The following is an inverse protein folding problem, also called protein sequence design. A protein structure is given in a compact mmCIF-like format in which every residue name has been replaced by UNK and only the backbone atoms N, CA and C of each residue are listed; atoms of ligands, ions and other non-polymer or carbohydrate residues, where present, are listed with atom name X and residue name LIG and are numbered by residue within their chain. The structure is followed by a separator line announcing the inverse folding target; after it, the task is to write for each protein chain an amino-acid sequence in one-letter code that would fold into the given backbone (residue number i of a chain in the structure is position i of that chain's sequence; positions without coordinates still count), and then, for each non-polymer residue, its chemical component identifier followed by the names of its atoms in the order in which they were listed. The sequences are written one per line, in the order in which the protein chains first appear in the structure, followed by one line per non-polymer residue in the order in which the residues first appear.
data_IF_072740223032
#
_entry.id   IF_072740223032
#
_cell.length_a   1.000
_cell.length_b   1.000
_cell.length_c   1.000
_cell.angle_alpha   90.00
_cell.angle_beta   90.00
_cell.angle_gamma   90.00
#
_symmetry.space_group_name_H-M   'P 1'
#
loop_
_entity.id
_entity.type
_entity.pdbx_description
1 polymer ?
#
# COMPACT_ATOMS: atom_id res chain seq x y z
N UNK A 1 3.47 3.47 4.48
CA UNK A 1 2.46 4.02 3.72
C UNK A 1 0.89 3.03 4.21
N UNK A 2 -0.03 3.44 3.76
CA UNK A 2 -1.36 2.68 3.90
C UNK A 2 -2.22 2.23 2.70
N UNK A 3 -3.80 1.61 2.18
CA UNK A 3 -4.15 1.94 1.36
C UNK A 3 -5.66 1.83 1.99
N UNK A 4 -6.71 2.12 1.30
CA UNK A 4 -8.11 1.34 1.39
C UNK A 4 -8.28 0.91 0.29
N UNK A 5 -9.47 0.53 0.07
CA UNK A 5 -9.89 -0.40 -0.93
C UNK A 5 -11.33 0.21 -0.90
N UNK A 6 -12.08 1.11 -2.18
CA UNK A 6 -13.57 0.93 -2.01
C UNK A 6 -14.32 0.22 -3.39
N UNK A 7 -15.27 0.14 -3.31
CA UNK A 7 -16.39 -0.05 -4.25
C UNK A 7 -17.04 1.01 -4.68
N UNK A 8 -16.54 1.41 -5.61
CA UNK A 8 -16.47 3.18 -6.86
C UNK A 8 -16.56 2.78 -7.89
N UNK A 9 -16.66 3.88 -8.70
CA UNK A 9 -15.84 4.36 -10.02
C UNK A 9 -14.62 4.79 -9.98
N UNK A 10 -13.84 4.52 -11.29
CA UNK A 10 -12.19 4.74 -11.11
C UNK A 10 -12.06 6.40 -10.81
N UNK A 11 -11.26 6.54 -9.56
CA UNK A 11 -10.90 7.55 -9.20
C UNK A 11 -9.87 8.71 -9.77
N UNK A 12 -10.31 9.60 -10.06
CA UNK A 12 -9.62 10.81 -11.19
C UNK A 12 -8.51 11.20 -10.09
N UNK A 13 -7.81 12.11 -10.64
CA UNK A 13 -6.60 12.90 -9.56
C UNK A 13 -7.01 14.13 -8.80
N UNK A 14 -8.29 14.44 -9.21
CA UNK A 14 -8.95 15.17 -8.99
C UNK A 14 -9.74 15.08 -7.81
N UNK A 15 -10.37 13.74 -7.68
CA UNK A 15 -11.13 13.05 -6.56
C UNK A 15 -10.39 12.79 -5.75
N UNK A 16 -9.12 12.74 -5.81
CA UNK A 16 -8.36 12.69 -4.85
C UNK A 16 -7.62 13.66 -3.58
N UNK A 17 -7.29 15.12 -4.81
CA UNK A 17 -8.00 15.83 -3.80
C UNK A 17 -8.47 16.57 -3.63
N UNK A 18 -9.88 16.12 -3.61
CA UNK A 18 -11.13 16.53 -2.92
C UNK A 18 -10.84 15.76 -1.49
N UNK A 19 -10.72 13.91 -1.37
CA UNK A 19 -10.57 13.23 -0.80
C UNK A 19 -9.42 13.89 0.23
N UNK A 20 -8.20 14.06 -0.01
CA UNK A 20 -7.84 15.08 0.57
C UNK A 20 -7.63 15.86 1.64
N UNK A 21 -8.35 17.28 0.68
CA UNK A 21 -8.73 18.09 1.59
C UNK A 21 -10.27 18.17 2.67
N UNK A 22 -10.38 16.55 2.14
CA UNK A 22 -11.68 16.32 3.38
C UNK A 22 -10.82 16.02 4.78
N UNK A 23 -10.02 14.70 4.17
CA UNK A 23 -8.93 14.05 5.23
C UNK A 23 -8.75 15.38 6.21
N UNK A 24 -8.16 16.34 5.57
CA UNK A 24 -7.06 17.87 6.12
C UNK A 24 -8.18 18.34 7.31
N UNK A 25 -9.43 18.17 6.89
CA UNK A 25 -10.52 19.01 7.38
C UNK A 25 -11.37 17.93 9.20
N UNK A 26 -11.22 16.72 8.69
CA UNK A 26 -11.18 15.40 9.75
C UNK A 26 -10.14 15.43 10.72
N UNK A 27 -9.16 16.21 10.17
CA UNK A 27 -7.87 15.56 11.18
C UNK A 27 -8.15 17.07 11.91
N UNK A 28 -8.56 17.89 11.40
CA UNK A 28 -8.67 19.38 12.51
C UNK A 28 -9.81 19.08 13.64
N UNK A 29 -10.76 18.58 13.12
CA UNK A 29 -11.73 18.39 14.10
C UNK A 29 -11.22 17.53 15.16
N UNK A 30 -10.32 16.84 15.35
CA UNK A 30 -9.85 16.11 16.47
C UNK A 30 -10.57 14.94 16.85
N UNK A 31 -11.64 14.59 15.92
CA UNK A 31 -12.41 13.43 16.37
C UNK A 31 -11.21 12.57 17.05
N UNK A 32 -12.28 11.80 18.11
CA UNK A 32 -11.86 11.03 18.97
C UNK A 32 -12.06 9.34 18.59
N UNK A 33 -11.14 8.25 18.55
CA UNK A 33 -11.12 7.47 18.46
C UNK A 33 -11.38 6.30 19.80
N UNK A 34 -13.34 5.67 19.79
CA UNK A 34 -13.89 4.79 20.53
C UNK A 34 -13.83 3.55 20.35
N UNK A 35 -12.94 2.40 20.86
CA UNK A 35 -12.94 1.19 21.00
C UNK A 35 -14.38 0.71 21.56
N UNK A 36 -15.14 0.02 20.74
CA UNK A 36 -16.33 -1.31 21.40
C UNK A 36 -15.93 -2.36 20.75
N UNK A 37 -15.85 -3.12 22.07
CA UNK A 37 -16.23 -4.86 21.48
C UNK A 37 -17.93 -4.81 21.30
N UNK A 38 -17.93 -5.41 20.69
CA UNK A 38 -19.39 -5.93 20.21
C UNK A 38 -19.60 -7.36 19.57
N UNK A 39 -20.89 -7.95 20.14
CA UNK A 39 -20.89 -9.31 20.06
C UNK A 39 -21.29 -9.53 17.76
N UNK A 40 -21.13 -10.76 17.48
CA UNK A 40 -21.05 -11.05 16.15
C UNK A 40 -22.41 -10.78 15.11
N UNK A 41 -23.83 -10.76 16.17
CA UNK A 41 -25.23 -10.06 15.85
C UNK A 41 -24.94 -8.30 15.37
N UNK A 42 -24.23 -7.71 16.74
CA UNK A 42 -24.07 -6.11 16.28
C UNK A 42 -23.18 -5.41 15.50
N UNK A 43 -22.26 -6.46 15.21
CA UNK A 43 -21.17 -6.14 14.01
C UNK A 43 -21.96 -6.23 12.95
N UNK A 44 -22.78 -7.40 12.58
CA UNK A 44 -23.80 -7.58 11.36
C UNK A 44 -24.32 -6.92 10.80
N UNK A 45 -24.85 -5.97 12.10
CA UNK A 45 -26.29 -4.82 12.12
C UNK A 45 -25.68 -3.71 11.79
N UNK A 46 -24.65 -3.07 12.60
CA UNK A 46 -24.09 -2.10 11.75
C UNK A 46 -23.19 -1.98 10.52
N UNK A 47 -22.36 -3.50 10.09
CA UNK A 47 -22.26 -3.34 8.98
C UNK A 47 -22.73 -3.59 7.60
N UNK A 48 -24.35 -3.20 7.97
CA UNK A 48 -25.21 -4.13 7.46
C UNK A 48 -25.21 -3.77 5.59
N UNK A 49 -24.60 -2.19 5.42
CA UNK A 49 -24.46 -1.27 4.15
C UNK A 49 -22.94 -1.98 3.68
N UNK A 50 -22.06 -2.53 4.17
CA UNK A 50 -20.85 -2.89 3.35
C UNK A 50 -20.80 -4.56 3.86
N UNK A 51 -20.33 -4.82 2.41
CA UNK A 51 -20.27 -6.67 1.66
C UNK A 51 -19.39 -6.95 2.38
N UNK A 52 -18.65 -6.20 1.63
CA UNK A 52 -17.05 -6.81 2.64
C UNK A 52 -16.55 -7.11 3.77
N UNK A 53 -16.59 -6.54 4.49
CA UNK A 53 -17.10 -6.27 6.39
C UNK A 53 -17.79 -7.46 6.45
N UNK A 54 -19.22 -7.54 6.26
CA UNK A 54 -20.17 -8.85 6.18
C UNK A 54 -18.90 -10.25 6.35
N UNK A 55 -18.34 -10.29 5.13
CA UNK A 55 -17.69 -11.39 4.35
C UNK A 55 -16.17 -11.36 5.37
N UNK A 56 -16.09 -10.05 6.05
CA UNK A 56 -14.92 -10.85 6.79
C UNK A 56 -14.84 -10.77 8.28
N UNK A 57 -16.71 -10.83 8.53
CA UNK A 57 -17.12 -11.01 10.23
C UNK A 57 -17.84 -12.33 9.54
N UNK A 58 -18.03 -12.99 8.87
CA UNK A 58 -18.72 -14.64 8.70
C UNK A 58 -17.33 -15.66 8.60
N UNK A 59 -16.09 -15.21 8.24
CA UNK A 59 -15.18 -15.94 8.05
C UNK A 59 -14.55 -15.71 8.84
N UNK A 60 -14.25 -14.71 9.88
CA UNK A 60 -13.81 -14.89 11.38
C UNK A 60 -13.60 -16.31 11.86
N UNK A 61 -12.24 -16.43 12.06
CA UNK A 61 -11.31 -17.59 12.20
C UNK A 61 -11.13 -18.74 11.38
N UNK A 62 -11.45 -18.86 10.31
CA UNK A 62 -11.41 -19.69 9.09
C UNK A 62 -10.19 -18.85 8.64
N UNK A 63 -9.84 -17.70 8.61
CA UNK A 63 -8.60 -17.14 7.27
C UNK A 63 -7.43 -17.77 7.89
N UNK A 64 -6.79 -18.44 6.58
CA UNK A 64 -5.53 -18.05 7.18
C UNK A 64 -4.69 -17.02 6.80
N UNK A 65 -3.70 -17.11 7.42
CA UNK A 65 -2.63 -15.88 7.95
C UNK A 65 -2.37 -15.11 6.82
N UNK A 66 -2.29 -15.55 5.28
CA UNK A 66 -1.21 -15.11 4.14
C UNK A 66 -2.87 -13.72 3.59
N UNK A 67 -3.79 -13.65 3.65
CA UNK A 67 -4.56 -13.19 2.47
C UNK A 67 -4.95 -11.71 3.12
N UNK A 68 -4.13 -11.19 4.22
CA UNK A 68 -4.35 -9.39 4.66
C UNK A 68 -5.86 -9.51 5.89
N UNK A 69 -7.25 -10.50 5.35
CA UNK A 69 -8.03 -10.60 6.58
C UNK A 69 -7.93 -10.37 7.41
N UNK A 70 -6.78 -11.25 8.31
CA UNK A 70 -7.00 -11.17 9.73
C UNK A 70 -6.54 -10.57 10.59
N UNK A 71 -5.70 -9.20 9.74
CA UNK A 71 -5.53 -7.90 10.24
C UNK A 71 -6.54 -7.22 10.65
N UNK A 72 -7.89 -7.07 9.61
CA UNK A 72 -9.14 -6.52 9.74
C UNK A 72 -9.61 -6.69 11.11
N UNK A 73 -9.88 -8.06 11.33
CA UNK A 73 -10.95 -8.74 12.15
C UNK A 73 -10.32 -9.62 13.38
N UNK A 74 -9.32 -10.60 13.09
CA UNK A 74 -8.69 -11.06 13.94
C UNK A 74 -9.90 -12.09 14.15
N UNK A 75 -9.11 -13.41 15.75
CA UNK A 75 -9.52 -14.45 15.97
C UNK A 75 -10.65 -14.20 17.18
N UNK A 76 -10.55 -13.43 17.45
CA UNK A 76 -11.09 -12.73 18.70
C UNK A 76 -12.16 -12.24 18.64
N UNK A 77 -12.57 -11.00 19.93
CA UNK A 77 -13.87 -10.43 19.78
C UNK A 77 -13.91 -9.38 18.75
N UNK A 78 -15.09 -9.42 18.23
CA UNK A 78 -14.99 -7.94 17.49
C UNK A 78 -14.91 -6.88 18.02
N UNK A 79 -14.36 -5.66 17.76
CA UNK A 79 -14.26 -4.87 17.60
C UNK A 79 -14.68 -3.53 16.40
N UNK A 80 -15.49 -2.38 17.08
CA UNK A 80 -15.99 -1.22 16.48
C UNK A 80 -14.79 0.03 16.77
N UNK A 81 -14.80 0.40 16.10
CA UNK A 81 -14.09 2.18 16.20
C UNK A 81 -14.76 3.56 16.21
N UNK A 82 -15.32 3.87 16.58
CA UNK A 82 -16.34 5.22 16.40
C UNK A 82 -15.23 6.21 16.45
N UNK A 83 -15.97 7.25 15.77
CA UNK A 83 -14.88 8.67 15.35
C UNK A 83 -15.86 9.43 15.98
N UNK A 84 -15.77 10.03 17.11
CA UNK A 84 -16.55 10.91 18.36
C UNK A 84 -15.99 12.63 18.22
N UNK A 85 -16.76 13.01 17.40
CA UNK A 85 -17.00 14.99 17.43
C UNK A 85 -16.78 15.06 18.87
N UNK A 86 -16.28 16.39 18.72
CA UNK A 86 -16.27 17.15 20.31
C UNK A 86 -17.50 17.42 20.52
N UNK A 87 -18.82 16.88 19.98
CA UNK A 87 -20.04 17.51 20.79
C UNK A 87 -20.63 16.18 21.17
N UNK A 88 -19.49 15.06 20.86
CA UNK A 88 -20.08 13.56 21.34
C UNK A 88 -21.06 12.96 20.04
N UNK A 89 -21.32 13.36 19.50
CA UNK A 89 -21.55 12.94 17.87
C UNK A 89 -20.25 12.34 17.21
N UNK A 90 -21.18 10.85 16.72
CA UNK A 90 -20.54 9.78 15.94
C UNK A 90 -20.33 10.06 14.80
N UNK A 91 -19.23 10.47 14.26
CA UNK A 91 -19.43 10.99 12.53
C UNK A 91 -19.25 9.84 11.96
N UNK A 92 -18.47 8.86 12.15
CA UNK A 92 -18.18 7.24 11.55
C UNK A 92 -17.84 6.36 12.71
N UNK A 93 -18.23 4.96 12.06
CA UNK A 93 -17.98 3.84 12.36
C UNK A 93 -17.26 2.45 11.72
N UNK A 94 -16.27 1.99 11.95
CA UNK A 94 -15.79 0.72 11.41
C UNK A 94 -15.49 -0.15 12.32
N UNK A 95 -15.31 -1.42 11.15
CA UNK A 95 -15.02 -2.65 12.18
C UNK A 95 -13.28 -2.67 11.99
N UNK A 96 -12.78 -2.67 12.99
CA UNK A 96 -11.20 -2.73 13.09
C UNK A 96 -10.76 -3.22 14.80
N UNK A 97 -9.77 -4.08 14.19
CA UNK A 97 -8.57 -4.40 15.13
C UNK A 97 -8.30 -3.61 16.15
N UNK A 98 -7.89 -2.26 15.79
CA UNK A 98 -6.71 -1.37 16.20
C UNK A 98 -5.25 -1.67 16.53
N UNK A 99 -4.57 -1.62 17.25
CA UNK A 99 -4.81 0.40 17.71
C UNK A 99 -5.27 1.10 16.82
N UNK A 100 -5.80 2.22 17.63
CA UNK A 100 -5.99 3.69 16.61
C UNK A 100 -4.84 4.57 18.12
N UNK A 101 -4.96 5.61 17.41
CA UNK A 101 -4.50 7.22 17.78
C UNK A 101 -5.17 7.56 18.73
N UNK A 102 -5.28 8.11 19.79
CA UNK A 102 -6.55 8.51 20.95
C UNK A 102 -7.09 9.71 20.11
N UNK A 103 -7.07 10.18 18.77
CA UNK A 103 -7.46 11.32 18.24
C UNK A 103 -7.15 11.77 16.41
N UNK A 104 -7.91 11.98 15.74
CA UNK A 104 -7.26 12.49 14.31
C UNK A 104 -6.20 13.22 14.38
N UNK A 105 -6.18 14.63 15.22
CA UNK A 105 -5.20 15.28 15.62
C UNK A 105 -3.74 14.92 16.20
N UNK A 106 -3.80 13.46 16.06
CA UNK A 106 -2.05 12.93 16.03
C UNK A 106 -1.52 12.63 14.32
N UNK A 107 -2.46 12.80 13.55
CA UNK A 107 -2.14 12.92 12.57
C UNK A 107 -1.59 13.84 11.86
N UNK A 108 -0.28 13.62 11.84
CA UNK A 108 0.60 15.53 11.78
C UNK A 108 0.83 15.75 10.21
N UNK A 109 1.56 14.83 9.50
CA UNK A 109 1.61 14.67 7.89
C UNK A 109 0.53 13.51 7.08
N UNK A 110 -0.05 13.50 6.59
CA UNK A 110 -0.72 12.39 5.55
C UNK A 110 -0.56 13.17 4.25
N UNK A 111 -0.20 12.12 3.41
CA UNK A 111 -1.13 12.93 1.75
C UNK A 111 -1.53 11.04 1.42
N UNK A 112 -2.39 11.19 -0.15
CA UNK A 112 -2.17 10.85 -0.42
C UNK A 112 -1.61 10.66 -2.06
N UNK A 113 -1.36 9.53 -2.56
CA UNK A 113 -0.22 9.20 -3.19
C UNK A 113 -0.61 8.85 -4.36
N UNK A 114 -1.49 7.64 -4.57
CA UNK A 114 -1.89 7.38 -6.30
C UNK A 114 -3.06 6.20 -5.79
N UNK A 115 -3.72 5.85 -6.72
CA UNK A 115 -4.91 5.29 -7.11
C UNK A 115 -4.56 4.14 -7.77
N UNK A 116 -5.15 2.53 -7.74
CA UNK A 116 -5.40 1.34 -8.79
C UNK A 116 -6.48 0.75 -8.43
N UNK A 117 -6.44 0.07 -9.64
CA UNK A 117 -7.43 -1.28 -9.24
C UNK A 117 -6.59 -2.32 -8.40
N UNK A 118 -7.79 -2.86 -7.55
CA UNK A 118 -7.07 -4.08 -7.19
C UNK A 118 -8.29 -5.18 -7.03
N UNK A 119 -7.99 -6.56 -6.71
CA UNK A 119 -9.42 -7.33 -7.05
C UNK A 119 -9.15 -7.60 -5.30
N UNK A 120 -10.32 -7.64 -5.27
CA UNK A 120 -10.69 -8.06 -3.76
C UNK A 120 -10.34 -9.80 -3.57
N UNK A 121 -9.34 -9.57 -2.06
CA UNK A 121 -8.63 -10.65 -1.92
C UNK A 121 -7.37 -11.28 -2.79
N UNK A 122 -7.13 -10.17 -3.78
CA UNK A 122 -6.51 -10.65 -4.73
C UNK A 122 -6.81 -11.57 -5.97
N UNK A 123 -7.58 -12.13 -5.81
CA UNK A 123 -8.85 -13.32 -6.87
C UNK A 123 -9.17 -12.59 -8.16
N UNK A 124 -8.41 -12.68 -8.73
CA UNK A 124 -8.94 -12.42 -10.35
C UNK A 124 -10.57 -12.30 -10.99
N UNK A 125 -11.26 -13.54 -9.78
CA UNK A 125 -12.62 -14.06 -10.05
C UNK A 125 -13.63 -13.02 -9.53
N UNK A 126 -13.16 -12.31 -8.64
CA UNK A 126 -13.39 -11.42 -7.57
C UNK A 126 -13.76 -9.68 -8.12
N UNK A 127 -14.71 -9.36 -7.32
CA UNK A 127 -14.65 -7.65 -8.18
C UNK A 127 -13.53 -6.95 -7.83
N UNK A 128 -13.56 -6.27 -8.83
CA UNK A 128 -12.29 -5.64 -8.84
C UNK A 128 -12.74 -4.20 -8.07
N UNK A 129 -11.84 -3.37 -6.95
CA UNK A 129 -11.78 -2.74 -6.26
C UNK A 129 -10.70 -1.06 -6.93
N UNK A 130 -11.03 -0.27 -6.21
CA UNK A 130 -10.18 1.11 -6.34
C UNK A 130 -9.78 1.39 -5.30
N UNK A 131 -8.08 1.09 -4.90
CA UNK A 131 -7.31 1.08 -3.95
C UNK A 131 -6.57 2.11 -4.13
N UNK A 132 -7.37 3.21 -2.74
CA UNK A 132 -6.13 4.79 -2.37
C UNK A 132 -4.89 4.36 -1.40
N UNK A 133 -4.32 4.60 -1.92
CA UNK A 133 -2.69 4.76 -1.28
C UNK A 133 -2.56 6.23 -0.76
N UNK A 134 -1.95 5.45 0.20
CA UNK A 134 -1.41 7.31 1.46
C UNK A 134 -0.46 6.85 1.82
N UNK A 135 0.47 7.70 2.81
CA UNK A 135 1.64 7.73 3.50
C UNK A 135 0.94 8.49 4.55
N UNK A 136 1.73 8.53 5.78
CA UNK A 136 1.53 9.44 7.19
C UNK A 136 3.06 8.95 7.72
N UNK A 137 3.49 10.50 7.82
CA UNK A 137 4.62 11.15 8.78
C UNK A 137 4.38 11.63 9.92
N UNK A 138 5.78 11.72 10.99
CA UNK A 138 5.76 12.15 12.28
C UNK A 138 5.66 13.86 11.98
N UNK A 139 6.36 14.05 11.15
CA UNK A 139 6.43 15.52 10.85
C UNK A 139 6.06 16.27 9.26
N UNK A 140 5.61 17.28 9.08
CA UNK A 140 5.47 17.70 7.45
C UNK A 140 6.67 18.02 6.67
N UNK A 141 8.31 17.86 7.73
CA UNK A 141 9.10 17.98 6.93
C UNK A 141 9.83 16.31 6.37
N UNK A 142 9.64 15.28 7.22
CA UNK A 142 9.45 14.28 6.86
C UNK A 142 8.47 13.65 5.34
N UNK A 143 7.17 14.30 5.36
CA UNK A 143 6.17 13.95 4.48
C UNK A 143 7.18 14.55 3.28
N UNK A 144 7.38 15.78 3.38
CA UNK A 144 8.15 16.36 1.97
C UNK A 144 9.65 16.08 1.85
N UNK A 145 10.40 15.22 2.22
CA UNK A 145 11.66 14.63 2.20
C UNK A 145 11.17 13.11 1.71
N UNK A 146 10.04 12.67 1.95
CA UNK A 146 9.92 11.37 1.57
C UNK A 146 9.13 12.01 -0.01
N UNK A 147 8.14 12.91 -0.32
CA UNK A 147 7.85 13.39 -1.48
C UNK A 147 9.21 13.46 -2.38
N UNK A 148 10.04 14.21 -1.68
CA UNK A 148 11.11 14.75 -3.08
C UNK A 148 12.31 13.55 -3.29
N UNK A 149 12.20 12.30 -2.60
CA UNK A 149 13.14 11.38 -3.04
C UNK A 149 11.82 10.27 -3.96
N UNK A 150 10.59 10.62 -3.14
CA UNK A 150 9.90 9.74 -4.84
C UNK A 150 10.25 10.49 -6.34
N UNK A 151 10.14 12.01 -6.23
CA UNK A 151 10.34 12.58 -7.64
C UNK A 151 11.63 12.21 -8.04
N UNK A 152 12.61 12.51 -7.05
CA UNK A 152 14.04 12.07 -7.61
C UNK A 152 14.23 10.36 -7.89
N UNK A 153 13.14 9.18 -7.67
CA UNK A 153 13.96 8.29 -7.83
C UNK A 153 12.40 8.19 -9.56
N UNK A 154 11.38 9.20 -9.34
CA UNK A 154 10.48 8.58 -10.79
C UNK A 154 11.84 9.34 -12.18
N UNK A 155 12.61 10.76 -11.81
CA UNK A 155 13.37 10.82 -12.51
C UNK A 155 15.21 9.55 -13.08
N UNK A 156 14.54 8.78 -12.26
CA UNK A 156 15.66 7.89 -12.15
C UNK A 156 15.28 6.69 -12.71
N UNK A 157 14.03 6.67 -13.08
CA UNK A 157 13.31 5.37 -13.54
C UNK A 157 14.12 4.82 -14.59
N UNK A 158 14.75 3.31 -14.99
CA UNK A 158 15.55 2.43 -15.44
C UNK A 158 15.40 2.34 -17.31
N UNK A 159 13.83 2.37 -16.92
CA UNK A 159 13.32 2.59 -18.24
C UNK A 159 13.47 4.22 -19.27
N UNK A 160 13.30 4.72 -18.31
CA UNK A 160 13.73 6.44 -18.69
C UNK A 160 15.01 6.59 -19.79
N UNK A 161 15.89 6.40 -18.34
CA UNK A 161 17.20 6.54 -18.51
C UNK A 161 17.98 5.24 -19.63
N UNK A 162 17.37 3.85 -19.72
CA UNK A 162 17.43 3.12 -20.60
C UNK A 162 17.28 3.51 -21.82
N UNK A 163 16.30 3.86 -22.22
CA UNK A 163 16.14 5.17 -23.45
C UNK A 163 16.71 6.06 -23.29
N UNK A 164 17.21 7.10 -22.91
CA UNK A 164 17.50 8.16 -23.28
C UNK A 164 19.68 8.46 -23.36
N UNK A 165 20.02 6.90 -22.80
CA UNK A 165 21.00 6.87 -22.39
C UNK A 165 21.58 5.80 -22.91
N UNK A 166 21.12 4.93 -24.09
CA UNK A 166 20.80 3.92 -24.95
C UNK A 166 21.50 2.69 -24.26
N UNK A 167 20.92 2.25 -23.35
CA UNK A 167 21.69 1.12 -22.23
C UNK A 167 21.16 -0.02 -22.71
N UNK A 168 19.90 -0.32 -23.19
CA UNK A 168 19.44 -1.52 -23.12
C UNK A 168 18.10 -1.58 -24.22
N UNK A 169 17.54 -2.74 -24.54
CA UNK A 169 16.46 -2.75 -25.29
C UNK A 169 16.09 -3.69 -25.21
N UNK A 170 14.49 -4.11 -25.96
CA UNK A 170 13.45 -5.22 -25.99
C UNK A 170 13.43 -5.53 -27.14
N UNK A 171 13.88 -6.89 -28.00
CA UNK A 171 13.63 -7.60 -29.38
C UNK A 171 13.33 -8.59 -29.43
N UNK A 172 11.74 -8.85 -29.82
CA UNK A 172 11.45 -10.01 -29.76
C UNK A 172 11.71 -11.41 -30.27
N UNK A 173 12.83 -11.08 -31.14
CA UNK A 173 13.82 -12.34 -31.86
C UNK A 173 14.45 -12.60 -30.41
N UNK A 174 14.73 -11.86 -29.57
CA UNK A 174 15.68 -12.55 -28.48
C UNK A 174 14.81 -13.00 -27.41
N UNK A 175 13.27 -12.38 -26.97
CA UNK A 175 12.65 -13.05 -26.25
C UNK A 175 12.24 -11.74 -25.00
N UNK A 176 10.72 -12.19 -24.66
CA UNK A 176 9.79 -11.27 -24.02
C UNK A 176 10.57 -11.69 -22.54
N UNK A 177 10.55 -10.24 -22.37
CA UNK A 177 11.22 -9.92 -20.51
C UNK A 177 13.02 -10.44 -20.78
N UNK A 178 13.21 -10.36 -21.85
CA UNK A 178 15.02 -10.24 -22.36
C UNK A 178 15.71 -9.43 -22.66
N UNK A 179 16.38 -8.76 -21.30
CA UNK A 179 17.03 -7.49 -22.21
C UNK A 179 18.07 -7.76 -22.98
N UNK A 180 18.41 -6.78 -23.56
CA UNK A 180 19.63 -7.07 -25.03
C UNK A 180 20.66 -5.36 -24.19
N UNK A 181 21.61 -5.42 -23.43
CA UNK A 181 22.44 -4.60 -23.83
C UNK A 181 23.21 -4.25 -24.60
N UNK A 182 23.33 -2.82 -24.49
CA UNK A 182 24.05 -2.41 -25.70
C UNK A 182 25.17 -1.94 -25.26
N UNK A 183 26.58 -1.54 -26.11
CA UNK A 183 28.23 -1.44 -25.40
C UNK A 183 27.77 -0.45 -24.05
N UNK A 184 26.90 0.74 -23.50
CA UNK A 184 27.39 1.17 -22.28
C UNK A 184 26.61 0.75 -21.39
N UNK A 185 24.99 -0.14 -21.80
CA UNK A 185 24.54 -0.79 -20.69
C UNK A 185 25.41 -2.15 -20.00
N UNK A 186 26.20 -2.51 -21.21
CA UNK A 186 26.67 -3.84 -20.93
C UNK A 186 28.17 -3.35 -19.70
N UNK A 187 28.61 -2.34 -20.50
CA UNK A 187 29.84 -1.91 -18.87
C UNK A 187 29.37 -1.59 -17.65
N UNK A 188 28.21 -0.93 -17.64
CA UNK A 188 27.40 -0.71 -16.46
C UNK A 188 27.33 -2.11 -15.85
N UNK A 189 26.36 -3.24 -16.21
CA UNK A 189 25.84 -4.39 -15.84
C UNK A 189 27.60 -5.02 -15.24
N UNK A 190 28.54 -4.75 -16.18
CA UNK A 190 30.17 -5.78 -15.57
C UNK A 190 30.23 -4.87 -14.19
N UNK A 191 30.66 -3.98 -14.33
CA UNK A 191 31.10 -3.09 -13.29
C UNK A 191 30.01 -3.12 -12.02
N UNK A 192 28.45 -3.34 -11.78
CA UNK A 192 27.72 -3.77 -11.16
C UNK A 192 27.95 -5.46 -10.66
N UNK A 193 28.19 -6.30 -11.57
CA UNK A 193 28.70 -7.76 -11.13
C UNK A 193 29.87 -8.10 -10.57
N UNK A 194 31.04 -7.32 -11.10
CA UNK A 194 32.52 -6.98 -10.31
C UNK A 194 32.15 -6.34 -9.26
N UNK A 195 31.76 -5.88 -8.71
CA UNK A 195 31.25 -5.27 -7.29
C UNK A 195 30.99 -6.32 -6.48
N UNK A 196 29.94 -6.17 -6.78
CA UNK A 196 28.27 -7.30 -5.91
C UNK A 196 29.64 -8.66 -5.97
N UNK A 197 30.35 -9.16 -6.83
CA UNK A 197 31.29 -10.32 -6.61
C UNK A 197 31.99 -10.00 -6.05
N UNK A 198 33.16 -9.55 -5.91
CA UNK A 198 34.33 -8.85 -4.83
C UNK A 198 33.44 -8.60 -3.51
N UNK A 199 32.96 -7.38 -3.18
CA UNK A 199 31.94 -7.54 -1.72
C UNK A 199 31.59 -8.91 -1.32
N UNK A 200 30.98 -9.79 -1.82
CA UNK A 200 30.37 -11.05 -1.44
C UNK A 200 31.88 -12.17 -1.28
N UNK A 201 32.63 -11.64 -1.41
CA UNK A 201 34.07 -13.22 -1.36
C UNK A 201 34.35 -12.69 -0.27
N UNK A 202 34.57 -10.92 -0.20
CA UNK A 202 35.07 -10.46 1.17
C UNK A 202 34.41 -10.74 2.31
N UNK A 203 32.95 -10.35 2.19
CA UNK A 203 31.95 -10.99 3.27
C UNK A 203 31.97 -12.82 3.65
N UNK A 204 32.68 -13.76 2.83
CA UNK A 204 32.81 -14.73 2.85
C UNK A 204 31.70 -15.50 2.58
N UNK A 205 31.79 -15.05 1.49
CA UNK A 205 29.97 -15.81 0.83
C UNK A 205 31.24 -16.63 -0.35
N UNK A 206 30.63 -17.92 -1.26
CA UNK A 206 31.69 -18.85 -1.89
C UNK A 206 30.94 -18.47 -3.11
N UNK A 207 31.35 -18.29 -4.25
CA UNK A 207 31.33 -18.09 -5.65
C UNK A 207 31.20 -19.11 -6.70
N UNK A 208 29.89 -19.75 -6.87
CA UNK A 208 29.56 -20.90 -7.57
C UNK A 208 29.31 -20.78 -9.23
N UNK A 209 29.19 -21.59 -10.03
CA UNK A 209 28.51 -21.48 -11.03
C UNK A 209 27.90 -22.31 -10.94
N UNK A 210 26.23 -22.05 -11.61
CA UNK A 210 25.05 -23.20 -12.08
C UNK A 210 24.73 -23.31 -13.05
N UNK A 211 24.28 -24.70 -13.80
CA UNK A 211 23.95 -24.55 -14.76
C UNK A 211 22.15 -23.34 -15.11
N UNK A 212 21.94 -22.88 -15.99
CA UNK A 212 20.53 -22.55 -16.48
C UNK A 212 19.37 -23.48 -16.05
N UNK A 213 18.24 -23.33 -15.72
CA UNK A 213 17.41 -24.53 -15.40
C UNK A 213 16.17 -24.47 -16.76
N UNK A 214 16.64 -25.73 -16.99
CA UNK A 214 16.03 -26.26 -17.99
C UNK A 214 14.34 -26.53 -18.30
#
# INVERSE_FOLDING_TARGET
GFYYDFQTSPLSPDDLKAIEKKLQAIIKERQRFVRRAVSDQEALDEEAGEPFKLELIHDKGSASSDDGSSVEVGKGELTMYDNVRRNGEVAWTDLCRGPHVPHTGYINAVALTKTSSAYWRGDQRNQQLQRVYGTAWATRDDLKAYQHRMEEAAKRDHRKLGAELDLFSFHEQVGSGLPLFHPKGGVIKRVMEDYVRTRHIEEGFLYVGTPHIA
#
